data_IF_957711427455
#
_entry.id   IF_957711427455
#
_cell.length_a   1.000
_cell.length_b   1.000
_cell.length_c   1.000
_cell.angle_alpha   90.00
_cell.angle_beta   90.00
_cell.angle_gamma   90.00
#
_symmetry.space_group_name_H-M   'P 1'
#
loop_
_entity.id
_entity.type
_entity.pdbx_description
1 polymer ?
#
# COMPACT_ATOMS: atom_id res chain seq x y z
N UNK A 1 -9.21 14.18 45.19
CA UNK A 1 -9.04 14.59 43.60
C UNK A 1 -8.82 13.68 42.78
N UNK A 2 -10.50 13.65 41.92
CA UNK A 2 -10.46 13.37 40.78
C UNK A 2 -10.29 13.73 39.27
N UNK A 3 -9.20 13.05 38.52
CA UNK A 3 -8.75 13.37 37.63
C UNK A 3 -9.63 12.77 36.21
N UNK A 4 -10.08 13.68 35.65
CA UNK A 4 -11.60 13.32 34.83
C UNK A 4 -10.30 12.56 33.34
N UNK A 5 -10.39 11.38 33.22
CA UNK A 5 -10.26 10.93 32.09
C UNK A 5 -10.47 11.66 30.65
N UNK A 6 -9.91 12.10 29.87
CA UNK A 6 -10.39 12.79 28.36
C UNK A 6 -10.78 11.53 27.62
N UNK A 7 -11.47 11.84 27.02
CA UNK A 7 -12.45 10.84 25.94
C UNK A 7 -11.94 11.51 25.03
N UNK A 8 -10.66 11.57 24.55
CA UNK A 8 -10.41 12.11 23.18
C UNK A 8 -10.89 10.96 22.11
N UNK A 9 -12.01 11.27 20.91
CA UNK A 9 -12.65 10.63 19.68
C UNK A 9 -11.34 10.08 19.39
N UNK A 10 -11.51 8.23 19.55
CA UNK A 10 -10.85 7.19 18.54
C UNK A 10 -11.23 7.68 17.23
N UNK A 11 -10.94 8.60 16.66
CA UNK A 11 -10.68 8.23 14.92
C UNK A 11 -10.07 7.24 14.42
N UNK A 12 -10.38 6.03 14.35
CA UNK A 12 -9.82 5.28 13.75
C UNK A 12 -9.52 5.96 12.37
N UNK A 13 -8.72 6.84 12.02
CA UNK A 13 -8.20 7.00 10.86
C UNK A 13 -7.48 5.56 10.33
N UNK A 14 -8.34 4.72 9.52
CA UNK A 14 -7.37 3.77 8.77
C UNK A 14 -6.48 4.15 7.77
N UNK A 15 -5.60 4.83 8.08
CA UNK A 15 -4.58 5.47 6.93
C UNK A 15 -4.23 4.57 6.23
N UNK A 16 -5.23 4.64 5.17
CA UNK A 16 -4.69 3.35 3.92
C UNK A 16 -3.34 4.39 3.11
N UNK A 17 -2.40 3.56 3.15
CA UNK A 17 -1.17 4.24 2.45
C UNK A 17 -1.21 4.92 1.00
N UNK A 18 -2.28 4.69 0.18
CA UNK A 18 -2.45 5.09 -0.77
C UNK A 18 -2.71 6.63 -1.12
N UNK A 19 -2.31 7.48 0.52
CA UNK A 19 -2.33 8.96 0.09
C UNK A 19 -0.51 8.99 -0.29
N UNK A 20 -0.06 7.88 -0.25
CA UNK A 20 1.63 8.44 -0.62
C UNK A 20 1.82 8.39 -1.95
N UNK A 21 0.91 7.88 -2.80
CA UNK A 21 0.58 8.08 -4.19
C UNK A 21 -0.37 9.61 -4.42
N UNK A 22 -0.12 10.36 -5.82
CA UNK A 22 -1.84 10.91 -6.28
C UNK A 22 -2.29 10.04 -7.05
N UNK A 23 -3.91 10.58 -7.17
CA UNK A 23 -4.73 9.20 -7.27
C UNK A 23 -4.42 8.75 -8.05
N UNK A 24 -4.02 9.14 -9.69
CA UNK A 24 -3.80 8.34 -11.00
C UNK A 24 -2.91 7.79 -11.08
N UNK A 25 -2.08 8.01 -10.01
CA UNK A 25 -0.82 7.15 -9.78
C UNK A 25 -1.01 5.41 -9.10
N UNK A 26 -1.86 5.69 -7.77
CA UNK A 26 -2.31 4.55 -7.88
C UNK A 26 -3.50 3.82 -8.11
N UNK A 27 -4.48 4.65 -9.51
CA UNK A 27 -5.13 4.21 -10.20
C UNK A 27 -4.52 3.38 -11.28
N UNK A 28 -3.30 3.73 -11.91
CA UNK A 28 -2.08 3.21 -12.81
C UNK A 28 -2.17 2.00 -12.19
N UNK A 29 -1.37 1.86 -11.21
CA UNK A 29 -0.36 0.66 -10.32
C UNK A 29 -2.07 -0.78 -9.73
N UNK A 30 -3.32 0.20 -9.89
CA UNK A 30 -4.57 -0.90 -10.02
C UNK A 30 -4.57 -1.57 -10.75
N UNK A 31 -4.65 -1.19 -12.05
CA UNK A 31 -4.45 -1.56 -13.48
C UNK A 31 -3.40 -2.42 -13.83
N UNK A 32 -2.34 -1.65 -13.24
CA UNK A 32 -1.18 -2.58 -13.84
C UNK A 32 -1.46 -3.99 -13.19
N UNK A 33 -1.89 -4.59 -12.13
CA UNK A 33 -2.30 -5.68 -11.50
C UNK A 33 -3.13 -6.18 -11.55
N UNK A 34 -4.03 -5.30 -12.18
CA UNK A 34 -5.05 -6.57 -12.83
C UNK A 34 -4.53 -6.99 -14.21
N UNK A 35 -4.25 -5.86 -15.16
CA UNK A 35 -3.94 -6.17 -16.46
C UNK A 35 -2.77 -7.86 -16.61
N UNK A 36 -1.72 -8.07 -15.35
CA UNK A 36 -0.70 -8.39 -15.49
C UNK A 36 -1.28 -9.70 -13.97
N UNK A 37 -1.98 -9.77 -14.04
CA UNK A 37 -2.03 -11.15 -13.23
C UNK A 37 -4.21 -11.17 -13.21
N UNK A 38 -4.55 -12.51 -13.46
CA UNK A 38 -5.59 -12.80 -14.18
C UNK A 38 -6.58 -13.22 -13.18
N UNK A 39 -7.32 -13.05 -13.09
CA UNK A 39 -8.63 -13.20 -11.89
C UNK A 39 -8.67 -12.38 -10.79
N UNK A 40 -7.60 -11.37 -10.88
CA UNK A 40 -7.67 -10.58 -9.81
C UNK A 40 -9.00 -9.49 -10.18
N UNK A 41 -9.81 -9.22 -9.13
CA UNK A 41 -10.82 -8.32 -9.25
C UNK A 41 -10.03 -6.72 -8.83
N UNK A 42 -10.93 -5.91 -9.15
CA UNK A 42 -10.63 -4.79 -8.50
C UNK A 42 -10.22 -4.54 -6.84
N UNK A 43 -11.33 -5.10 -6.37
CA UNK A 43 -10.98 -4.46 -4.68
C UNK A 43 -10.14 -5.26 -4.39
N UNK A 44 -9.43 -6.62 -5.06
CA UNK A 44 -8.49 -7.70 -4.48
C UNK A 44 -7.27 -6.42 -4.62
N UNK A 45 -6.83 -6.06 -6.28
CA UNK A 45 -6.00 -5.39 -7.00
C UNK A 45 -6.07 -3.91 -6.11
N UNK A 46 -6.67 -3.24 -5.19
CA UNK A 46 -6.91 -2.17 -4.38
C UNK A 46 -6.01 -2.24 -3.47
N UNK A 47 -6.48 -3.33 -2.53
CA UNK A 47 -6.07 -4.30 -1.14
C UNK A 47 -4.36 -4.71 -1.60
N UNK A 48 -3.92 -5.25 -2.62
CA UNK A 48 -2.69 -5.35 -2.84
C UNK A 48 -1.92 -4.35 -3.43
N UNK A 49 -2.31 -3.19 -4.22
CA UNK A 49 -1.56 -2.20 -3.94
C UNK A 49 -1.14 -0.69 -3.23
N UNK A 50 -2.12 -1.19 -1.95
CA UNK A 50 -1.81 -0.64 -0.53
C UNK A 50 -1.43 -1.24 0.42
N UNK A 51 -1.19 -2.49 0.17
CA UNK A 51 0.26 -3.56 0.83
C UNK A 51 1.34 -3.93 0.38
N UNK A 52 1.30 -3.10 -0.68
CA UNK A 52 2.76 -2.86 -1.31
C UNK A 52 3.00 -1.45 -1.14
N UNK A 53 2.55 -0.69 -0.95
CA UNK A 53 2.91 0.68 -0.57
C UNK A 53 3.45 0.64 0.80
N UNK A 54 2.74 -0.22 1.60
CA UNK A 54 3.38 -0.45 2.77
C UNK A 54 4.40 -1.50 3.24
N UNK A 55 4.71 -2.28 2.05
CA UNK A 55 5.54 -3.24 2.50
C UNK A 55 7.25 -1.81 1.90
N UNK A 56 7.02 -1.10 1.07
CA UNK A 56 7.78 -0.09 0.29
C UNK A 56 8.21 0.55 1.58
N UNK A 57 7.38 1.23 2.49
CA UNK A 57 7.74 2.41 3.01
C UNK A 57 8.21 1.12 4.49
N UNK A 58 8.17 0.00 5.16
CA UNK A 58 8.58 -0.61 6.17
C UNK A 58 10.00 -1.03 5.38
N UNK A 59 10.07 -1.43 3.92
CA UNK A 59 11.76 -1.83 3.63
C UNK A 59 12.51 -0.20 3.89
N UNK A 60 12.09 0.64 3.34
CA UNK A 60 12.85 1.82 3.43
C UNK A 60 13.22 2.47 5.05
N UNK A 61 12.05 2.22 5.43
CA UNK A 61 12.34 2.48 6.83
C UNK A 61 13.66 1.49 7.87
N UNK A 62 13.48 0.47 7.55
CA UNK A 62 14.31 -0.71 8.21
C UNK A 62 15.66 -0.87 7.57
N UNK A 63 16.46 -0.31 6.56
CA UNK A 63 17.42 -0.64 5.81
C UNK A 63 18.38 -1.75 6.86
N UNK A 64 18.90 -2.56 5.94
CA UNK A 64 19.66 -3.77 6.50
C UNK A 64 18.93 -4.90 7.18
N UNK A 65 17.35 -5.04 7.27
CA UNK A 65 16.47 -6.44 7.27
C UNK A 65 16.68 -6.01 6.28
N UNK A 66 16.39 -7.95 6.02
CA UNK A 66 16.07 -8.64 4.91
C UNK A 66 14.58 -8.86 4.75
N UNK A 67 13.75 -8.30 4.02
CA UNK A 67 12.61 -8.53 3.68
C UNK A 67 11.93 -9.11 2.39
N UNK A 68 11.07 -9.75 2.58
CA UNK A 68 10.60 -10.52 1.22
C UNK A 68 8.62 -10.40 1.07
N UNK A 69 7.97 -9.73 0.29
CA UNK A 69 6.73 -9.52 -0.47
C UNK A 69 6.33 -10.75 -0.07
N UNK A 70 4.99 -11.48 0.40
CA UNK A 70 4.27 -12.35 -0.14
C UNK A 70 3.74 -12.33 -1.63
N UNK A 71 3.46 -13.44 -2.36
CA UNK A 71 3.32 -13.52 -3.78
C UNK A 71 2.27 -12.26 -4.02
N UNK A 72 1.13 -11.97 -3.17
CA UNK A 72 0.33 -11.06 -3.41
C UNK A 72 0.67 -9.62 -3.95
N UNK A 73 1.82 -9.36 -2.54
CA UNK A 73 2.37 -8.13 -2.30
C UNK A 73 3.28 -7.77 -3.54
N UNK A 74 3.72 -8.86 -4.22
CA UNK A 74 5.11 -8.61 -4.79
C UNK A 74 4.43 -8.39 -6.07
N UNK A 75 3.34 -8.89 -6.95
CA UNK A 75 2.76 -8.14 -8.12
C UNK A 75 2.30 -6.50 -7.99
N UNK A 76 1.95 -6.17 -6.57
CA UNK A 76 2.02 -4.75 -6.17
C UNK A 76 3.02 -4.19 -5.96
N UNK A 77 4.00 -4.54 -5.95
CA UNK A 77 5.57 -4.00 -5.92
C UNK A 77 6.08 -3.73 -7.24
N UNK A 78 5.76 -5.23 -8.07
CA UNK A 78 6.20 -4.94 -9.30
C UNK A 78 5.59 -4.12 -10.22
N UNK A 79 4.11 -3.99 -10.16
CA UNK A 79 3.29 -2.96 -10.75
C UNK A 79 4.04 -1.28 -10.05
N UNK A 80 4.47 -1.15 -8.89
CA UNK A 80 4.99 -0.01 -8.77
C UNK A 80 6.22 0.27 -9.02
N UNK A 81 7.14 -0.26 -9.19
CA UNK A 81 8.28 -0.17 -10.52
C UNK A 81 8.12 0.03 -11.44
N UNK A 82 7.56 -0.91 -12.36
CA UNK A 82 6.87 -0.75 -13.77
C UNK A 82 6.33 0.67 -13.84
N UNK A 83 5.54 1.45 -12.91
CA UNK A 83 4.83 2.96 -12.97
C UNK A 83 6.01 3.68 -12.64
N UNK A 84 7.50 3.70 -12.15
CA UNK A 84 8.26 5.09 -12.49
C UNK A 84 8.46 4.91 -13.79
N UNK A 85 9.00 6.34 -14.72
CA UNK A 85 8.94 6.48 -15.83
C UNK A 85 10.01 6.33 -16.46
N UNK A 86 10.92 4.82 -15.87
CA UNK A 86 11.88 5.11 -16.67
C UNK A 86 11.57 3.42 -17.75
N UNK A 87 10.35 2.71 -17.54
CA UNK A 87 10.13 1.62 -18.56
C UNK A 87 9.07 2.17 -19.44
#
# INVERSE_FOLDING_TARGET
>A
MTTAHRTEPTAERTSSSRHLLPEEGFASVVRLIQRDNKGIDEPHAVRIADEAIKFVVAAATHPGRLMRPSRAVDMGWHALLLHTSLY
#
